data_IF_631724785867
#
_entry.id   IF_631724785867
#
_cell.length_a   1.000
_cell.length_b   1.000
_cell.length_c   1.000
_cell.angle_alpha   90.00
_cell.angle_beta   90.00
_cell.angle_gamma   90.00
#
_symmetry.space_group_name_H-M   'P 1'
#
loop_
_entity.id
_entity.type
_entity.pdbx_description
1 polymer ?
#
# COMPACT_ATOMS: atom_id res chain seq x y z
N UNK A 1 -20.94 -19.70 -47.52
CA UNK A 1 -20.69 -20.03 -46.69
C UNK A 1 -19.96 -18.54 -46.42
N UNK A 2 -20.98 -18.25 -45.03
CA UNK A 2 -20.35 -16.73 -44.07
C UNK A 2 -18.81 -16.88 -43.65
N UNK A 3 -17.93 -15.94 -44.84
CA UNK A 3 -16.51 -15.69 -44.01
C UNK A 3 -16.44 -15.54 -42.67
N UNK A 4 -15.82 -16.14 -42.25
CA UNK A 4 -15.11 -15.84 -40.52
C UNK A 4 -14.79 -14.61 -40.52
N UNK A 5 -15.28 -13.51 -39.62
CA UNK A 5 -14.39 -12.37 -39.92
C UNK A 5 -12.97 -12.84 -39.29
N UNK A 6 -12.19 -11.82 -39.28
CA UNK A 6 -10.53 -11.88 -38.91
C UNK A 6 -11.05 -11.34 -37.61
N UNK A 7 -9.96 -11.50 -36.07
CA UNK A 7 -10.69 -10.88 -35.27
C UNK A 7 -10.39 -9.44 -34.73
N UNK A 8 -9.73 -8.92 -35.72
CA UNK A 8 -9.63 -7.26 -35.91
C UNK A 8 -11.20 -6.56 -36.29
N UNK A 9 -11.47 -7.44 -36.93
CA UNK A 9 -13.51 -6.63 -37.85
C UNK A 9 -13.99 -7.32 -36.83
N UNK A 10 -14.29 -8.67 -35.97
CA UNK A 10 -14.75 -9.08 -34.81
C UNK A 10 -14.71 -8.00 -33.33
N UNK A 11 -13.22 -7.36 -33.41
CA UNK A 11 -13.41 -6.24 -32.45
C UNK A 11 -13.87 -5.16 -33.11
N UNK A 12 -13.41 -4.43 -33.99
CA UNK A 12 -14.04 -3.49 -34.87
C UNK A 12 -15.61 -3.16 -34.63
N UNK A 13 -16.31 -3.84 -35.41
CA UNK A 13 -17.98 -4.48 -34.94
C UNK A 13 -18.50 -3.44 -33.67
N UNK A 14 -17.59 -3.85 -32.75
CA UNK A 14 -17.96 -3.73 -31.16
C UNK A 14 -17.76 -2.67 -30.98
N UNK A 15 -17.24 -1.42 -31.61
CA UNK A 15 -16.40 -0.60 -30.92
C UNK A 15 -17.58 0.63 -29.89
N UNK A 16 -18.85 0.83 -30.59
CA UNK A 16 -20.23 1.33 -30.48
C UNK A 16 -21.33 0.74 -29.85
N UNK A 17 -20.55 -0.46 -29.13
CA UNK A 17 -22.34 -1.25 -28.65
C UNK A 17 -22.83 -0.78 -27.16
N UNK A 18 -22.06 0.31 -26.87
CA UNK A 18 -22.60 0.67 -25.56
C UNK A 18 -22.08 0.39 -23.96
N UNK A 19 -21.31 -0.53 -24.67
CA UNK A 19 -21.21 -1.38 -22.95
C UNK A 19 -19.65 -0.15 -22.61
N UNK A 20 -19.07 -0.99 -21.61
CA UNK A 20 -17.88 -0.58 -21.16
C UNK A 20 -16.60 -1.65 -21.02
N UNK A 21 -15.93 -1.20 -22.08
CA UNK A 21 -14.58 -2.06 -22.80
C UNK A 21 -13.31 -2.35 -21.41
N UNK A 22 -13.23 -3.29 -21.11
CA UNK A 22 -12.08 -4.00 -20.43
C UNK A 22 -11.30 -4.84 -21.49
N UNK A 23 -10.02 -4.46 -21.67
CA UNK A 23 -9.30 -5.19 -22.02
C UNK A 23 -8.16 -6.05 -21.03
N UNK A 24 -8.30 -6.88 -20.52
CA UNK A 24 -7.68 -7.64 -19.62
C UNK A 24 -6.23 -8.33 -20.18
N UNK A 25 -5.28 -8.44 -19.40
CA UNK A 25 -4.13 -9.33 -19.91
C UNK A 25 -3.21 -10.12 -19.28
N UNK A 26 -2.81 -10.90 -19.62
CA UNK A 26 -1.85 -11.71 -19.16
C UNK A 26 -0.88 -12.05 -19.29
N UNK A 27 0.66 -12.34 -18.54
CA UNK A 27 1.58 -11.99 -18.95
C UNK A 27 3.00 -13.72 -18.23
N UNK A 28 3.58 -13.79 -18.62
CA UNK A 28 4.19 -14.99 -18.02
C UNK A 28 4.51 -15.33 -16.25
N UNK A 29 3.88 -15.43 -15.49
CA UNK A 29 3.89 -15.71 -13.71
C UNK A 29 2.45 -16.65 -13.60
N UNK A 30 2.92 -17.30 -12.76
CA UNK A 30 2.26 -17.89 -11.98
C UNK A 30 0.89 -17.63 -11.43
N UNK A 31 0.81 -16.40 -11.23
CA UNK A 31 -0.45 -15.60 -10.79
C UNK A 31 -1.27 -15.78 -12.00
N UNK A 32 -0.79 -15.97 -12.91
CA UNK A 32 -2.44 -16.27 -14.57
C UNK A 32 -3.46 -16.98 -13.77
N UNK A 33 -2.88 -18.21 -13.09
CA UNK A 33 -4.40 -19.13 -13.05
C UNK A 33 -5.53 -17.97 -12.05
N UNK A 34 -5.07 -16.98 -11.35
CA UNK A 34 -6.56 -15.99 -11.19
C UNK A 34 -7.01 -15.40 -11.86
N UNK A 35 -6.43 -15.32 -13.13
CA UNK A 35 -7.62 -14.93 -13.93
C UNK A 35 -8.93 -15.49 -13.64
N UNK A 36 -9.48 -16.16 -14.09
CA UNK A 36 -10.74 -16.16 -13.87
C UNK A 36 -11.67 -15.86 -12.32
N UNK A 37 -10.72 -15.67 -11.44
CA UNK A 37 -11.21 -14.81 -10.00
C UNK A 37 -11.40 -13.22 -10.39
N UNK A 38 -10.42 -12.71 -11.16
CA UNK A 38 -10.55 -11.92 -11.58
C UNK A 38 -11.90 -10.97 -12.46
N UNK A 39 -11.86 -12.14 -12.93
CA UNK A 39 -13.02 -11.71 -14.46
C UNK A 39 -14.28 -12.02 -13.85
N UNK A 40 -14.56 -13.21 -12.72
CA UNK A 40 -15.75 -13.31 -12.06
C UNK A 40 -16.07 -11.85 -11.03
N UNK A 41 -14.74 -11.19 -10.44
CA UNK A 41 -15.06 -9.70 -9.99
C UNK A 41 -16.35 -8.91 -10.63
N UNK A 42 -16.41 -9.10 -11.85
CA UNK A 42 -17.18 -8.48 -13.10
C UNK A 42 -18.75 -8.76 -13.62
N UNK A 43 -18.52 -10.29 -13.12
CA UNK A 43 -19.80 -10.78 -13.57
C UNK A 43 -21.24 -10.43 -13.49
N UNK A 44 -21.39 -9.64 -12.08
CA UNK A 44 -22.53 -8.57 -11.69
C UNK A 44 -22.73 -7.37 -12.60
N UNK A 45 -22.31 -7.15 -13.39
CA UNK A 45 -21.91 -6.51 -14.20
C UNK A 45 -22.34 -6.62 -15.84
N UNK A 46 -23.50 -6.43 -16.06
CA UNK A 46 -23.90 -6.94 -17.59
C UNK A 46 -23.14 -5.89 -18.17
N UNK A 47 -23.28 -4.74 -18.14
CA UNK A 47 -23.04 -3.85 -19.27
C UNK A 47 -21.16 -3.27 -19.29
N UNK A 48 -20.41 -4.61 -19.03
CA UNK A 48 -19.22 -4.67 -18.80
C UNK A 48 -18.93 -5.82 -19.77
N UNK A 49 -17.65 -5.77 -21.42
CA UNK A 49 -17.30 -6.05 -21.99
C UNK A 49 -16.07 -6.56 -21.92
N UNK A 50 -15.23 -7.73 -21.89
CA UNK A 50 -13.77 -8.36 -21.28
C UNK A 50 -13.37 -9.12 -22.48
N UNK A 51 -12.58 -8.46 -23.27
CA UNK A 51 -11.23 -9.38 -24.16
C UNK A 51 -10.14 -9.82 -22.89
N UNK A 52 -9.42 -10.68 -23.34
CA UNK A 52 -8.41 -11.10 -22.56
C UNK A 52 -7.33 -11.53 -23.47
N UNK A 53 -6.06 -11.02 -23.50
CA UNK A 53 -4.62 -11.11 -23.76
C UNK A 53 -3.88 -12.08 -23.55
N UNK A 54 -3.50 -13.04 -23.65
CA UNK A 54 -2.49 -13.78 -23.15
C UNK A 54 -1.28 -14.16 -23.94
N UNK A 55 -0.10 -13.35 -23.25
CA UNK A 55 0.92 -13.66 -23.97
C UNK A 55 1.15 -15.38 -23.90
N UNK A 56 2.49 -16.13 -24.86
CA UNK A 56 2.67 -16.76 -25.14
C UNK A 56 3.52 -17.77 -23.30
N UNK A 57 3.52 -17.51 -22.56
CA UNK A 57 4.38 -17.39 -21.96
C UNK A 57 3.30 -17.77 -20.64
N UNK A 58 2.17 -16.88 -21.05
CA UNK A 58 1.10 -17.05 -19.71
C UNK A 58 -0.11 -18.06 -20.12
N UNK A 59 0.14 -18.36 -21.38
CA UNK A 59 -0.97 -19.51 -21.29
C UNK A 59 -0.39 -21.03 -21.39
N UNK A 60 0.67 -21.12 -20.85
CA UNK A 60 1.81 -21.91 -20.33
C UNK A 60 1.50 -22.44 -18.55
N UNK A 61 0.74 -21.69 -18.30
CA UNK A 61 -0.31 -21.74 -16.95
C UNK A 61 -1.21 -22.50 -16.99
N UNK A 62 -2.11 -22.53 -18.55
CA UNK A 62 -3.50 -22.71 -18.52
C UNK A 62 -4.06 -23.76 -19.07
N UNK A 63 -3.27 -24.64 -18.97
CA UNK A 63 -3.44 -26.33 -19.40
C UNK A 63 -4.45 -27.58 -18.70
N UNK A 64 -4.90 -26.60 -17.68
CA UNK A 64 -5.75 -27.85 -16.71
C UNK A 64 -5.15 -28.96 -16.32
N UNK A 65 -3.56 -28.35 -15.90
CA UNK A 65 -2.48 -29.28 -15.29
C UNK A 65 -2.90 -29.89 -14.10
N UNK A 66 -3.53 -29.25 -13.05
CA UNK A 66 -4.31 -29.65 -11.84
C UNK A 66 -5.38 -28.50 -11.42
N UNK A 67 -6.19 -29.14 -10.62
CA UNK A 67 -7.80 -28.64 -10.09
C UNK A 67 -7.30 -26.85 -9.90
N UNK A 68 -6.55 -25.96 -9.78
CA UNK A 68 -6.20 -24.41 -8.95
C UNK A 68 -5.72 -23.98 -10.53
N UNK A 69 -5.35 -24.80 -11.56
CA UNK A 69 -5.38 -24.28 -13.09
C UNK A 69 -6.14 -24.26 -13.92
N UNK A 70 -7.23 -23.33 -14.31
CA UNK A 70 -7.83 -23.56 -15.73
C UNK A 70 -7.26 -23.59 -16.71
N UNK A 71 -8.37 -24.20 -17.68
CA UNK A 71 -7.74 -24.15 -19.17
C UNK A 71 -7.88 -23.05 -20.34
N UNK A 72 -7.95 -22.71 -21.01
CA UNK A 72 -7.65 -21.03 -21.85
C UNK A 72 -9.85 -21.29 -22.42
N UNK A 73 -10.01 -22.37 -22.88
CA UNK A 73 -11.71 -22.63 -23.09
C UNK A 73 -12.25 -22.50 -21.74
N UNK A 74 -11.77 -22.66 -20.66
CA UNK A 74 -12.69 -22.33 -19.61
C UNK A 74 -12.78 -20.60 -19.23
N UNK A 75 -11.71 -20.05 -19.71
CA UNK A 75 -11.84 -18.63 -19.50
C UNK A 75 -12.91 -18.13 -20.28
N UNK A 76 -12.62 -17.73 -21.73
CA UNK A 76 -13.63 -18.03 -22.70
C UNK A 76 -15.30 -18.39 -22.67
N UNK A 77 -15.41 -19.12 -21.43
CA UNK A 77 -16.83 -19.39 -20.94
C UNK A 77 -17.39 -18.67 -19.72
N UNK A 78 -16.44 -17.95 -19.12
CA UNK A 78 -17.48 -16.89 -18.37
C UNK A 78 -17.89 -16.25 -18.54
N UNK A 79 -18.44 -15.17 -17.27
CA UNK A 79 -19.31 -14.31 -18.06
C UNK A 79 -18.71 -12.98 -18.32
N UNK A 80 -19.21 -12.24 -19.24
CA UNK A 80 -18.73 -11.10 -19.59
C UNK A 80 -17.41 -11.23 -20.72
N UNK A 81 -16.82 -12.24 -20.64
CA UNK A 81 -15.67 -12.49 -21.98
C UNK A 81 -16.47 -12.90 -23.19
N UNK A 82 -15.71 -11.70 -24.40
CA UNK A 82 -16.35 -12.36 -25.36
C UNK A 82 -14.73 -12.73 -26.44
N UNK A 83 -13.81 -12.67 -26.18
CA UNK A 83 -12.72 -13.45 -26.78
C UNK A 83 -11.23 -13.62 -25.82
N UNK A 84 -10.85 -14.65 -26.21
CA UNK A 84 -9.76 -14.86 -25.45
C UNK A 84 -8.41 -15.03 -26.93
N UNK A 85 -7.22 -14.15 -27.12
CA UNK A 85 -6.56 -13.22 -27.92
C UNK A 85 -5.25 -14.24 -27.71
N UNK A 86 -4.25 -14.06 -28.61
CA UNK A 86 -3.30 -14.54 -28.47
C UNK A 86 -2.29 -13.84 -30.10
N UNK A 87 -1.10 -13.88 -30.20
CA UNK A 87 -0.21 -13.37 -30.40
C UNK A 87 -0.37 -14.06 -32.41
N UNK A 88 -0.87 -15.12 -32.48
CA UNK A 88 -1.18 -15.71 -33.83
C UNK A 88 -2.17 -14.93 -34.08
N UNK A 89 -3.39 -14.25 -33.39
CA UNK A 89 -4.42 -13.97 -33.65
C UNK A 89 -4.44 -12.55 -34.56
N UNK A 90 -3.22 -11.81 -34.36
CA UNK A 90 -2.26 -10.79 -34.95
C UNK A 90 -2.42 -10.82 -36.65
N UNK A 91 -2.04 -12.00 -37.06
CA UNK A 91 -1.57 -12.29 -38.11
C UNK A 91 -2.43 -13.78 -38.70
N UNK A 92 -3.74 -13.90 -38.33
CA UNK A 92 -4.39 -14.97 -38.83
C UNK A 92 -4.61 -14.97 -40.74
N UNK A 93 -4.58 -13.56 -41.16
CA UNK A 93 -5.01 -12.81 -42.58
C UNK A 93 -3.86 -11.81 -42.74
N UNK A 94 -3.00 -12.57 -43.85
CA UNK A 94 -1.92 -11.18 -44.78
C UNK A 94 -2.82 -9.88 -44.48
N UNK A 95 -1.88 -8.96 -44.00
CA UNK A 95 -2.51 -7.46 -43.72
C UNK A 95 -2.39 -6.96 -45.36
N UNK A 96 -3.42 -6.58 -45.82
CA UNK A 96 -3.84 -5.85 -46.92
C UNK A 96 -4.22 -4.26 -46.45
N UNK A 97 -3.60 -3.22 -47.39
CA UNK A 97 -4.30 -1.80 -47.19
C UNK A 97 -5.74 -2.01 -46.91
N UNK A 98 -5.95 -0.60 -45.81
CA UNK A 98 -7.59 -0.87 -45.37
C UNK A 98 -7.96 -2.07 -44.89
N UNK A 99 -7.13 -3.11 -44.37
CA UNK A 99 -7.40 -4.19 -42.70
C UNK A 99 -7.38 -3.53 -42.39
N UNK A 100 -7.96 -3.89 -40.72
CA UNK A 100 -8.38 -3.57 -39.32
C UNK A 100 -6.59 -4.31 -39.07
N UNK A 101 -6.06 -3.61 -38.03
CA UNK A 101 -4.35 -4.03 -37.59
C UNK A 101 -5.08 -4.25 -35.96
N UNK A 102 -4.95 -5.50 -35.58
CA UNK A 102 -5.48 -6.07 -34.44
C UNK A 102 -5.08 -5.37 -32.88
N UNK A 103 -3.99 -5.16 -32.50
CA UNK A 103 -3.18 -4.21 -31.67
C UNK A 103 -3.92 -3.14 -31.65
N UNK A 104 -4.18 -2.11 -32.46
CA UNK A 104 -4.89 -0.74 -33.09
C UNK A 104 -6.36 -0.70 -32.88
N UNK A 105 -6.74 -2.07 -32.81
CA UNK A 105 -8.36 -1.82 -33.07
C UNK A 105 -8.52 -2.29 -31.68
N UNK A 106 -8.13 -3.36 -30.82
CA UNK A 106 -8.20 -3.40 -29.43
C UNK A 106 -7.57 -1.92 -28.94
N UNK A 107 -6.82 -1.49 -29.18
CA UNK A 107 -6.68 0.02 -28.60
C UNK A 107 -7.54 1.12 -28.68
N UNK A 108 -8.14 1.12 -29.59
CA UNK A 108 -9.40 1.74 -30.07
C UNK A 108 -10.76 1.59 -29.14
N UNK A 109 -10.84 0.34 -29.01
CA UNK A 109 -12.24 -0.83 -28.21
C UNK A 109 -11.67 -0.13 -27.03
N UNK A 110 -10.48 -0.99 -26.37
CA UNK A 110 -10.31 -0.60 -24.67
C UNK A 110 -10.70 1.01 -24.27
N UNK A 111 -11.79 0.67 -22.99
CA UNK A 111 -11.65 2.08 -22.21
C UNK A 111 -10.50 2.02 -20.93
N UNK A 112 -10.05 0.74 -20.72
CA UNK A 112 -9.53 0.41 -19.72
C UNK A 112 -8.35 -0.95 -20.08
N UNK A 113 -7.08 -0.90 -20.14
CA UNK A 113 -6.56 -1.91 -20.34
C UNK A 113 -5.53 -2.54 -18.49
N UNK A 114 -5.86 -3.56 -17.85
CA UNK A 114 -5.49 -4.01 -16.77
C UNK A 114 -4.30 -5.18 -17.29
N UNK A 115 -3.67 -5.17 -17.36
CA UNK A 115 -2.48 -6.20 -17.30
C UNK A 115 -1.81 -6.87 -15.88
N UNK A 116 -2.80 -8.29 -15.55
CA UNK A 116 -2.96 -8.46 -14.34
C UNK A 116 -2.61 -10.17 -14.36
N UNK A 117 -1.10 -10.88 -14.09
CA UNK A 117 0.02 -10.16 -13.63
C UNK A 117 0.82 -9.60 -14.96
N UNK A 118 1.74 -9.03 -14.27
CA UNK A 118 2.69 -8.09 -15.18
C UNK A 118 4.18 -8.99 -14.87
N UNK A 119 4.42 -9.65 -15.26
CA UNK A 119 5.76 -10.38 -15.15
C UNK A 119 7.04 -9.13 -15.71
N UNK A 120 7.90 -9.28 -14.74
CA UNK A 120 9.51 -8.59 -14.76
C UNK A 120 9.41 -8.30 -16.66
N UNK A 121 9.67 -10.01 -17.05
CA UNK A 121 9.77 -9.68 -18.63
C UNK A 121 8.88 -8.70 -19.31
N UNK A 122 7.47 -8.79 -18.88
CA UNK A 122 6.73 -8.42 -19.77
C UNK A 122 6.80 -6.37 -19.41
N UNK A 123 7.89 -6.14 -17.80
CA UNK A 123 7.62 -4.98 -17.42
C UNK A 123 9.17 -4.51 -18.01
N UNK A 124 9.72 -5.05 -18.25
CA UNK A 124 11.26 -4.58 -18.91
C UNK A 124 10.79 -4.64 -20.05
N UNK A 125 10.26 -5.23 -20.93
CA UNK A 125 9.66 -4.95 -22.66
C UNK A 125 8.87 -3.44 -22.68
N UNK A 126 8.09 -3.12 -21.73
CA UNK A 126 7.16 -2.29 -21.56
C UNK A 126 7.99 -0.95 -21.37
N UNK A 127 8.37 -0.84 -20.08
CA UNK A 127 9.27 0.31 -19.84
C UNK A 127 10.72 0.64 -20.86
N UNK A 128 10.79 -0.46 -21.57
CA UNK A 128 11.91 -0.41 -23.03
C UNK A 128 11.26 0.39 -23.99
N UNK A 129 10.47 -0.10 -24.68
CA UNK A 129 9.41 0.28 -25.80
C UNK A 129 9.40 -0.68 -26.76
N UNK A 130 9.52 -1.81 -26.33
CA UNK A 130 9.60 -3.03 -27.50
C UNK A 130 8.16 -3.58 -27.34
N UNK A 131 7.74 -3.80 -28.43
CA UNK A 131 6.14 -4.17 -29.22
C UNK A 131 6.73 -5.29 -30.48
N UNK A 132 6.57 -6.27 -29.36
CA UNK A 132 7.01 -7.20 -30.13
C UNK A 132 6.04 -9.05 -30.21
N UNK A 133 5.55 -8.92 -29.51
CA UNK A 133 4.02 -9.61 -29.26
C UNK A 133 2.85 -8.39 -29.10
N UNK A 134 1.81 -9.24 -29.45
CA UNK A 134 0.39 -8.54 -29.57
C UNK A 134 -0.02 -7.61 -28.14
N UNK A 135 0.46 -8.21 -27.08
CA UNK A 135 0.32 -7.24 -25.39
C UNK A 135 1.03 -5.95 -25.50
N UNK A 136 2.69 -6.30 -26.17
CA UNK A 136 3.38 -4.54 -26.00
C UNK A 136 3.09 -4.25 -26.81
N UNK A 137 2.44 -4.53 -28.33
CA UNK A 137 2.21 -4.07 -29.42
C UNK A 137 0.72 -2.81 -29.41
N UNK A 138 -0.11 -3.49 -28.40
CA UNK A 138 -1.32 -2.71 -27.87
C UNK A 138 -0.55 -1.59 -26.84
N UNK A 139 0.09 -1.75 -26.08
CA UNK A 139 0.88 -1.26 -24.90
C UNK A 139 1.41 0.20 -25.92
N UNK A 140 2.45 -0.22 -26.85
CA UNK A 140 2.90 0.76 -27.14
C UNK A 140 2.30 1.95 -28.24
N UNK A 141 0.86 1.46 -28.36
CA UNK A 141 0.09 1.75 -29.54
C UNK A 141 -0.80 2.61 -28.22
N UNK A 142 -0.64 2.89 -27.29
CA UNK A 142 -1.47 3.40 -26.33
C UNK A 142 -1.75 4.98 -26.59
N UNK A 143 -3.14 5.25 -26.64
CA UNK A 143 -3.37 7.02 -26.57
C UNK A 143 -3.72 7.79 -25.47
N UNK A 144 -2.13 7.86 -25.15
CA UNK A 144 -1.75 8.67 -23.70
C UNK A 144 -2.04 10.02 -23.69
N UNK A 145 -2.28 10.29 -24.85
CA UNK A 145 -2.80 11.74 -25.01
C UNK A 145 -4.51 12.07 -25.02
N UNK A 146 -4.92 11.17 -25.26
CA UNK A 146 -6.44 11.41 -25.82
C UNK A 146 -6.81 12.24 -26.99
N UNK A 147 -6.05 12.58 -27.73
CA UNK A 147 -6.01 13.22 -28.99
C UNK A 147 -6.46 12.12 -30.19
N UNK A 148 -6.17 11.00 -30.20
CA UNK A 148 -6.60 10.26 -30.70
C UNK A 148 -7.46 9.66 -31.13
N UNK A 149 -7.94 9.43 -30.19
CA UNK A 149 -9.06 8.16 -29.75
C UNK A 149 -10.34 9.16 -29.12
N UNK A 150 -10.07 10.29 -28.65
CA UNK A 150 -10.96 11.23 -28.56
C UNK A 150 -11.52 11.08 -26.66
N UNK A 151 -10.39 10.22 -26.12
CA UNK A 151 -10.72 10.11 -24.36
C UNK A 151 -9.27 9.55 -24.46
N UNK A 152 -9.09 10.41 -22.83
CA UNK A 152 -7.64 9.87 -21.96
C UNK A 152 -7.71 8.44 -21.87
N UNK A 153 -7.01 6.99 -21.74
CA UNK A 153 -7.17 6.04 -21.20
C UNK A 153 -5.94 5.64 -20.44
N UNK A 154 -6.20 4.82 -19.46
CA UNK A 154 -5.39 4.23 -18.61
C UNK A 154 -4.95 2.64 -18.64
N UNK A 155 -3.97 2.47 -18.18
CA UNK A 155 -3.33 1.07 -18.03
C UNK A 155 -2.97 1.06 -16.80
N UNK A 156 -3.82 -0.34 -16.15
CA UNK A 156 -3.48 -0.51 -14.81
C UNK A 156 -2.69 -1.72 -14.75
N UNK A 157 -1.76 -1.90 -13.95
CA UNK A 157 -0.71 -3.04 -14.00
C UNK A 157 -0.55 -3.25 -12.85
N UNK A 158 -0.95 -5.08 -12.59
CA UNK A 158 -0.50 -5.68 -10.74
C UNK A 158 0.99 -6.63 -11.42
N UNK A 159 1.96 -6.38 -11.05
CA UNK A 159 3.66 -7.19 -11.13
C UNK A 159 3.07 -8.60 -10.30
N UNK A 160 3.42 -8.73 -10.59
CA UNK A 160 3.75 -10.23 -10.33
C UNK A 160 5.01 -11.34 -10.29
N UNK A 161 5.73 -11.65 -9.34
CA UNK A 161 6.85 -12.25 -9.93
C UNK A 161 8.00 -12.92 -8.44
N UNK A 162 8.74 -13.69 -8.34
CA UNK A 162 9.48 -14.13 -7.29
C UNK A 162 10.15 -12.97 -6.47
N UNK A 163 10.55 -13.01 -5.37
CA UNK A 163 11.13 -11.89 -4.70
C UNK A 163 12.41 -11.22 -4.77
N UNK A 164 12.77 -12.23 -5.00
CA UNK A 164 14.51 -11.95 -5.63
C UNK A 164 14.56 -11.23 -6.93
N UNK A 165 13.12 -11.49 -7.58
CA UNK A 165 12.91 -10.02 -9.17
C UNK A 165 12.64 -9.16 -8.40
N UNK A 166 11.58 -8.96 -7.55
CA UNK A 166 10.83 -7.95 -7.00
C UNK A 166 11.99 -6.84 -6.48
N UNK A 167 12.73 -7.44 -5.67
CA UNK A 167 13.80 -6.84 -5.20
C UNK A 167 15.04 -6.32 -6.14
N UNK A 168 15.06 -7.05 -7.26
CA UNK A 168 16.24 -6.63 -7.77
C UNK A 168 16.62 -4.93 -8.13
N UNK A 169 17.12 -4.48 -8.48
CA UNK A 169 17.40 -2.97 -8.62
C UNK A 169 16.64 -2.42 -10.24
N UNK A 170 16.83 -3.43 -11.33
CA UNK A 170 16.32 -3.04 -12.56
C UNK A 170 14.92 -3.08 -12.27
N UNK A 171 14.07 -4.22 -11.47
CA UNK A 171 12.62 -4.01 -11.28
C UNK A 171 12.78 -2.50 -10.27
N UNK A 172 13.14 -2.30 -9.53
CA UNK A 172 13.00 -1.04 -8.90
C UNK A 172 12.93 0.12 -10.01
N UNK A 173 13.82 0.83 -10.92
CA UNK A 173 14.18 1.28 -12.05
C UNK A 173 12.75 1.04 -12.89
N UNK A 174 12.32 -0.03 -12.90
CA UNK A 174 11.43 -0.14 -14.10
C UNK A 174 9.82 0.65 -13.35
N UNK A 175 10.19 0.04 -12.07
CA UNK A 175 8.42 0.36 -11.41
C UNK A 175 8.29 1.60 -11.22
N UNK A 176 9.52 2.21 -10.83
CA UNK A 176 9.27 3.75 -10.97
C UNK A 176 9.41 4.62 -12.28
N UNK A 177 9.68 4.01 -13.47
CA UNK A 177 9.17 4.73 -14.90
C UNK A 177 7.46 4.58 -14.81
N UNK A 178 7.32 3.74 -14.56
CA UNK A 178 5.56 3.34 -14.48
C UNK A 178 5.47 4.41 -13.33
N UNK A 179 5.95 4.26 -12.24
CA UNK A 179 4.96 5.32 -11.31
C UNK A 179 5.49 6.70 -11.17
N UNK A 180 6.09 6.78 -11.59
CA UNK A 180 6.92 8.74 -11.77
C UNK A 180 6.74 9.45 -12.70
N UNK A 181 7.33 8.61 -13.86
CA UNK A 181 7.25 8.93 -15.17
C UNK A 181 5.98 9.20 -15.87
N UNK A 182 5.52 7.88 -15.96
CA UNK A 182 4.21 7.54 -16.33
C UNK A 182 3.16 7.49 -15.58
N UNK A 183 3.42 7.67 -14.53
CA UNK A 183 1.50 7.46 -13.83
C UNK A 183 1.18 8.91 -13.62
N UNK A 184 -0.22 7.90 -12.90
CA UNK A 184 -1.56 9.27 -13.22
C UNK A 184 -1.03 10.24 -12.19
N UNK A 185 -1.12 11.56 -12.13
CA UNK A 185 -0.70 12.28 -11.19
C UNK A 185 -1.61 13.77 -12.07
N UNK A 186 -2.41 14.61 -10.79
CA UNK A 186 -2.55 15.83 -11.29
C UNK A 186 -1.63 17.06 -10.95
N UNK A 187 -1.27 17.63 -12.40
CA UNK A 187 -0.80 18.71 -12.46
C UNK A 187 -1.12 20.01 -12.93
N UNK A 188 -1.26 21.03 -12.12
CA UNK A 188 -2.17 22.50 -12.27
C UNK A 188 -3.30 22.49 -12.98
N UNK A 189 -4.27 21.23 -12.35
CA UNK A 189 -5.47 21.14 -12.47
C UNK A 189 -5.97 20.26 -13.88
N UNK A 190 -4.38 19.23 -14.40
CA UNK A 190 -4.36 19.02 -15.59
C UNK A 190 -4.07 17.47 -15.21
N UNK A 191 -4.86 16.33 -15.45
CA UNK A 191 -4.39 14.77 -14.98
C UNK A 191 -3.45 14.54 -16.22
N UNK A 192 -2.22 14.27 -15.83
CA UNK A 192 -0.94 13.63 -16.20
C UNK A 192 -1.04 12.57 -16.12
N UNK A 193 -0.16 11.88 -17.01
CA UNK A 193 0.42 9.91 -17.00
C UNK A 193 -1.06 9.42 -17.59
N UNK A 194 -0.28 7.95 -17.55
CA UNK A 194 -1.55 6.86 -18.52
C UNK A 194 -1.00 5.70 -17.65
N UNK A 195 -0.30 5.02 -16.74
CA UNK A 195 -0.15 4.20 -15.85
C UNK A 195 -0.62 4.17 -14.45
N UNK A 196 -1.06 3.07 -13.58
CA UNK A 196 -0.89 2.81 -12.59
C UNK A 196 -0.63 1.74 -12.10
N UNK A 197 0.07 1.50 -10.78
CA UNK A 197 0.30 0.20 -10.57
C UNK A 197 0.48 -0.39 -9.31
N UNK A 198 -0.83 -1.62 -9.54
CA UNK A 198 -1.15 -2.08 -8.66
C UNK A 198 0.15 -2.58 -7.26
N UNK A 199 0.30 -2.38 -6.42
CA UNK A 199 1.97 -2.88 -5.55
C UNK A 199 1.42 -4.53 -5.34
N UNK A 200 2.65 -5.10 -5.41
CA UNK A 200 2.44 -6.82 -5.11
C UNK A 200 1.98 -7.08 -3.73
N UNK A 201 1.64 -7.72 -3.28
CA UNK A 201 1.21 -8.27 -1.62
C UNK A 201 2.28 -9.07 -1.51
N UNK A 202 2.47 -9.33 0.10
CA UNK A 202 3.55 -10.71 0.76
C UNK A 202 2.56 -11.89 0.73
N UNK A 203 2.93 -13.29 -0.16
CA UNK A 203 2.01 -14.26 0.21
C UNK A 203 2.99 -15.56 0.23
N UNK A 204 2.84 -16.44 0.40
CA UNK A 204 3.77 -18.05 0.25
C UNK A 204 3.46 -17.97 -1.52
N UNK A 205 4.57 -18.13 -1.76
CA UNK A 205 4.84 -18.25 -3.59
C UNK A 205 4.87 -19.34 -3.56
N UNK A 206 4.91 -19.55 -5.09
CA UNK A 206 4.48 -21.22 -5.92
C UNK A 206 5.38 -22.13 -5.61
N UNK A 207 6.90 -21.48 -5.51
CA UNK A 207 8.31 -21.77 -5.27
C UNK A 207 8.40 -22.08 -3.36
N UNK A 208 7.56 -21.88 -3.06
CA UNK A 208 7.63 -23.00 -1.45
C UNK A 208 8.50 -21.20 -0.70
N UNK A 209 8.62 -20.20 -1.08
CA UNK A 209 9.22 -18.70 -0.50
C UNK A 209 8.02 -17.90 0.29
N UNK A 210 8.51 -17.66 1.29
CA UNK A 210 7.60 -16.35 1.59
C UNK A 210 8.07 -14.76 1.48
N UNK A 211 7.50 -14.45 0.32
CA UNK A 211 8.33 -12.60 0.74
C UNK A 211 7.14 -11.74 -0.76
N UNK A 212 7.56 -10.46 -1.12
CA UNK A 212 6.66 -9.91 -1.75
C UNK A 212 7.00 -9.66 -3.24
N UNK A 213 6.11 -10.35 -3.73
CA UNK A 213 5.48 -10.45 -5.02
C UNK A 213 4.75 -11.09 -5.34
N UNK A 214 3.94 -11.53 -4.65
CA UNK A 214 2.35 -11.93 -5.06
C UNK A 214 2.06 -11.19 -5.64
N UNK A 215 0.69 -11.13 -6.51
CA UNK A 215 0.23 -10.28 -7.38
C UNK A 215 -1.02 -9.70 -6.06
N UNK A 216 -1.54 -8.49 -6.43
CA UNK A 216 -2.24 -7.63 -5.57
C UNK A 216 -3.87 -8.87 -5.35
N UNK A 217 -4.25 -9.07 -4.75
CA UNK A 217 -5.37 -9.98 -4.32
C UNK A 217 -6.70 -9.54 -5.26
N UNK A 218 -7.23 -10.41 -6.19
CA UNK A 218 -8.24 -9.98 -6.89
C UNK A 218 -9.60 -9.26 -6.63
N UNK A 219 -9.73 -9.48 -5.54
CA UNK A 219 -10.61 -8.64 -5.18
C UNK A 219 -10.96 -6.98 -5.01
N UNK A 220 -9.53 -6.95 -5.05
CA UNK A 220 -8.87 -4.96 -5.23
C UNK A 220 -8.64 -5.01 -6.78
N UNK A 221 -8.41 -5.85 -7.40
CA UNK A 221 -8.25 -5.35 -9.38
C UNK A 221 -9.80 -5.40 -9.51
N UNK A 222 -10.43 -6.18 -9.09
CA UNK A 222 -12.02 -6.05 -9.49
C UNK A 222 -12.70 -4.44 -8.92
N UNK A 223 -12.27 -4.22 -7.78
CA UNK A 223 -12.88 -3.12 -7.14
C UNK A 223 -12.52 -2.08 -7.41
N UNK A 224 -11.32 -1.85 -8.20
CA UNK A 224 -10.88 -0.59 -8.99
C UNK A 224 -11.12 -0.24 -10.24
N UNK A 225 -12.05 -1.28 -10.57
CA UNK A 225 -12.60 -1.18 -12.19
C UNK A 225 -14.28 -0.70 -11.88
N UNK A 226 -15.01 -1.26 -11.51
CA UNK A 226 -16.32 -0.89 -11.15
C UNK A 226 -17.21 0.28 -11.15
N UNK A 227 -15.95 1.44 -10.64
CA UNK A 227 -17.09 2.74 -11.02
C UNK A 227 -16.03 3.39 -11.46
N UNK A 228 -16.40 3.90 -12.86
CA UNK A 228 -16.48 4.76 -14.18
C UNK A 228 -17.45 5.86 -14.27
N UNK A 229 -17.30 6.64 -13.32
CA UNK A 229 -18.18 7.84 -13.88
C UNK A 229 -17.99 8.50 -15.20
N UNK A 230 -19.12 9.39 -15.89
CA UNK A 230 -18.96 10.56 -17.05
C UNK A 230 -18.02 11.24 -16.30
N UNK A 231 -17.84 11.52 -14.57
CA UNK A 231 -16.66 12.78 -14.08
C UNK A 231 -16.54 12.59 -13.58
N UNK A 232 -14.90 12.14 -13.54
CA UNK A 232 -14.14 11.95 -12.17
C UNK A 232 -14.22 12.43 -11.03
N UNK A 233 -14.76 11.91 -9.85
CA UNK A 233 -14.56 11.83 -8.31
C UNK A 233 -14.03 10.27 -8.62
N UNK A 234 -12.99 10.23 -8.14
CA UNK A 234 -12.74 8.59 -7.91
C UNK A 234 -11.94 8.24 -6.74
N UNK A 235 -12.97 7.83 -5.96
CA UNK A 235 -12.72 7.65 -4.62
C UNK A 235 -11.33 6.73 -4.48
N UNK A 236 -10.31 7.24 -4.25
CA UNK A 236 -8.51 6.09 -3.65
C UNK A 236 -9.10 4.91 -2.74
N UNK A 237 -9.10 3.78 -3.27
CA UNK A 237 -8.93 2.98 -2.05
C UNK A 237 -8.00 3.12 -1.06
N UNK A 238 -8.26 3.20 0.06
CA UNK A 238 -7.57 4.32 0.82
C UNK A 238 -6.04 3.74 1.08
N UNK A 239 -4.96 4.52 1.68
CA UNK A 239 -3.75 4.30 1.57
C UNK A 239 -3.65 3.20 3.10
N UNK A 240 -3.58 2.00 2.92
CA UNK A 240 -3.62 1.49 4.18
C UNK A 240 -2.77 1.15 5.53
N UNK A 241 -2.25 2.01 5.49
CA UNK A 241 -0.94 3.04 6.35
C UNK A 241 -1.34 3.58 6.76
N UNK A 242 -0.73 4.71 7.68
CA UNK A 242 -0.63 5.95 8.62
C UNK A 242 0.24 6.40 9.28
N UNK A 243 0.50 8.12 9.12
CA UNK A 243 1.78 8.52 9.75
C UNK A 243 0.73 9.39 11.10
N UNK A 244 0.79 9.20 12.46
CA UNK A 244 0.23 10.05 12.96
C UNK A 244 1.49 10.81 14.01
N UNK A 245 1.23 12.25 13.94
CA UNK A 245 2.01 13.15 14.44
C UNK A 245 1.19 13.82 15.51
N UNK A 246 2.10 14.29 16.63
CA UNK A 246 1.79 15.16 17.44
C UNK A 246 2.36 16.37 17.20
N UNK A 247 1.90 17.76 16.83
CA UNK A 247 2.27 19.03 16.91
C UNK A 247 1.88 20.15 17.38
N UNK A 248 2.71 21.22 17.86
CA UNK A 248 2.20 22.66 18.42
C UNK A 248 1.71 23.28 17.03
N UNK A 249 0.78 24.53 17.55
CA UNK A 249 0.53 25.55 15.84
C UNK A 249 1.54 26.04 15.55
N UNK A 250 3.05 25.96 15.99
CA UNK A 250 4.24 26.44 15.28
C UNK A 250 4.79 25.79 14.36
N UNK A 251 4.84 24.83 14.48
CA UNK A 251 5.49 23.70 14.59
C UNK A 251 4.54 23.07 12.36
N UNK A 252 6.08 23.10 11.69
CA UNK A 252 6.10 22.23 10.32
C UNK A 252 5.78 21.13 9.89
N UNK A 253 4.60 20.77 10.00
CA UNK A 253 4.74 19.31 9.61
C UNK A 253 4.15 18.77 8.49
N UNK A 254 3.75 20.13 7.17
CA UNK A 254 3.47 19.91 5.75
C UNK A 254 4.62 19.00 5.31
N UNK A 255 5.87 18.39 5.74
CA UNK A 255 6.38 17.56 5.15
C UNK A 255 5.99 16.21 4.97
N UNK A 256 4.97 15.74 5.88
CA UNK A 256 4.58 15.10 5.97
C UNK A 256 3.57 14.23 5.27
N UNK A 257 3.05 15.14 4.59
CA UNK A 257 1.77 15.34 3.42
C UNK A 257 2.77 15.08 2.03
N UNK A 258 3.51 16.04 2.00
CA UNK A 258 4.65 16.43 0.86
C UNK A 258 5.55 15.27 0.17
N UNK A 259 6.10 14.66 0.98
CA UNK A 259 7.26 13.98 0.65
C UNK A 259 7.03 11.85 1.53
N UNK A 260 5.72 11.81 2.18
CA UNK A 260 5.39 10.54 2.66
C UNK A 260 3.82 10.65 2.08
N UNK A 261 3.39 10.57 0.64
CA UNK A 261 2.21 10.76 0.13
C UNK A 261 1.09 9.43 0.05
N UNK A 262 2.33 8.10 0.10
CA UNK A 262 2.21 7.12 0.70
C UNK A 262 1.87 6.12 1.39
N UNK A 263 1.52 7.74 2.23
CA UNK A 263 0.71 7.23 3.93
C UNK A 263 -0.12 8.09 3.90
N UNK A 264 -1.44 7.37 4.50
CA UNK A 264 -2.09 7.95 5.06
C UNK A 264 -1.88 9.29 6.28
N UNK A 265 -2.25 10.56 7.02
CA UNK A 265 -1.53 11.09 8.39
C UNK A 265 -2.69 11.74 8.85
N UNK A 266 -2.73 11.57 10.31
CA UNK A 266 -2.83 12.11 11.41
C UNK A 266 -2.34 13.21 12.59
N UNK A 267 -2.46 14.17 11.47
CA UNK A 267 -1.40 15.31 12.62
C UNK A 267 -2.20 16.06 13.19
N UNK A 268 -2.74 16.01 14.62
CA UNK A 268 -3.41 16.25 15.76
C UNK A 268 -2.68 17.56 16.37
N UNK A 269 -3.18 19.16 16.36
CA UNK A 269 -3.04 19.69 17.27
C UNK A 269 -2.87 19.74 18.56
N UNK A 270 -1.95 19.95 19.59
CA UNK A 270 -1.96 19.76 21.15
C UNK A 270 -2.76 21.05 21.90
N UNK A 271 -2.24 22.31 20.87
CA UNK A 271 -2.45 23.80 21.69
C UNK A 271 -3.67 24.42 20.54
N UNK A 272 -3.71 23.88 19.52
CA UNK A 272 -4.65 24.74 18.38
C UNK A 272 -6.36 23.95 18.83
N UNK A 273 -7.31 24.71 19.48
CA UNK A 273 -8.61 23.49 19.45
C UNK A 273 -9.38 23.93 18.42
N UNK A 274 -9.27 24.67 17.58
CA UNK A 274 -9.68 25.04 15.89
C UNK A 274 -9.33 24.09 15.29
N UNK A 275 -8.16 23.17 15.59
CA UNK A 275 -7.84 22.25 14.09
C UNK A 275 -8.38 21.17 13.96
N UNK A 276 -8.60 20.63 12.93
CA UNK A 276 -9.49 19.81 12.40
C UNK A 276 -9.40 18.40 13.59
N UNK A 277 -8.09 18.31 13.69
CA UNK A 277 -7.62 17.10 14.26
C UNK A 277 -7.25 17.67 15.49
N UNK A 278 -7.25 17.81 16.99
CA UNK A 278 -6.79 18.06 18.20
C UNK A 278 -7.58 17.31 19.83
N UNK A 279 -6.29 17.71 20.30
CA UNK A 279 -6.59 16.92 21.61
C UNK A 279 -7.49 17.81 22.68
N UNK A 280 -8.64 17.33 23.45
CA UNK A 280 -8.92 18.39 24.28
C UNK A 280 -7.87 18.64 25.73
N UNK A 281 -6.79 18.60 25.86
CA UNK A 281 -5.96 18.86 26.64
C UNK A 281 -4.33 18.62 26.38
N UNK A 282 -3.59 19.36 26.33
CA UNK A 282 -2.29 19.08 26.61
C UNK A 282 -1.66 18.63 27.39
N UNK A 283 -1.66 17.54 27.41
CA UNK A 283 -0.91 16.63 28.51
C UNK A 283 -0.25 15.07 27.53
N UNK A 284 0.48 14.95 28.74
CA UNK A 284 1.23 13.53 28.65
C UNK A 284 2.30 13.46 27.13
N UNK A 285 2.35 14.54 26.69
CA UNK A 285 3.76 14.81 25.68
C UNK A 285 2.66 14.38 24.01
N UNK A 286 3.29 13.19 23.26
CA UNK A 286 3.06 13.03 22.15
C UNK A 286 1.67 11.49 22.42
N UNK A 287 1.99 10.86 24.12
CA UNK A 287 1.67 9.94 24.15
C UNK A 287 -0.24 10.16 24.16
N UNK A 288 -0.45 11.43 24.40
CA UNK A 288 -1.94 11.77 24.30
C UNK A 288 -2.49 11.40 23.15
N UNK A 289 -2.02 11.99 21.66
CA UNK A 289 -2.10 11.68 20.40
C UNK A 289 -1.95 10.60 20.37
N UNK A 290 -1.27 9.91 20.67
CA UNK A 290 -1.24 8.11 20.16
C UNK A 290 -1.89 7.79 20.54
N UNK A 291 -2.43 7.47 21.99
CA UNK A 291 -3.64 6.99 22.90
C UNK A 291 -4.99 7.51 21.62
N UNK A 292 -5.24 8.79 21.85
CA UNK A 292 -6.25 9.34 21.28
C UNK A 292 -6.51 8.92 19.93
N UNK A 293 -5.36 8.59 19.18
CA UNK A 293 -5.92 7.79 17.50
C UNK A 293 -6.44 6.57 17.47
N UNK A 294 -5.06 5.81 18.50
CA UNK A 294 -5.65 4.54 18.96
C UNK A 294 -7.16 4.67 19.41
N UNK A 295 -7.89 4.72 19.75
CA UNK A 295 -9.24 4.88 20.52
C UNK A 295 -9.90 4.98 19.92
N UNK A 296 -10.03 6.55 19.02
CA UNK A 296 -11.17 7.04 18.07
C UNK A 296 -11.17 5.79 16.63
N UNK A 297 -9.98 5.58 16.38
CA UNK A 297 -9.98 4.39 15.39
C UNK A 297 -10.04 3.11 15.36
N UNK A 298 -9.98 2.31 16.85
CA UNK A 298 -9.73 1.16 16.88
C UNK A 298 -10.52 -0.02 16.14
N UNK A 299 -11.38 0.47 15.60
CA UNK A 299 -12.54 -0.52 14.73
C UNK A 299 -11.89 -0.11 13.39
N UNK A 300 -11.22 0.65 13.22
CA UNK A 300 -11.09 0.85 11.69
C UNK A 300 -9.59 1.14 11.72
N UNK A 301 -8.65 0.89 12.32
CA UNK A 301 -7.12 1.04 12.20
C UNK A 301 -6.66 0.44 10.75
N UNK A 302 -5.89 1.04 10.15
CA UNK A 302 -5.20 1.26 9.03
C UNK A 302 -4.24 -0.39 9.25
N UNK A 303 -3.17 -1.71 8.53
CA UNK A 303 -2.47 -2.11 8.52
C UNK A 303 -1.02 -2.33 9.15
N UNK A 304 -0.45 -0.70 8.99
CA UNK A 304 0.56 -0.07 9.66
C UNK A 304 0.17 1.15 10.32
N UNK A 305 0.54 1.28 11.47
CA UNK A 305 0.41 2.41 12.19
C UNK A 305 2.18 3.49 12.53
N UNK A 306 2.86 4.14 12.27
CA UNK A 306 3.96 4.97 12.49
C UNK A 306 3.37 6.12 13.51
N UNK A 307 4.05 6.37 14.71
CA UNK A 307 4.18 7.58 15.73
C UNK A 307 5.05 7.69 15.59
N UNK A 308 5.28 9.49 15.07
CA UNK A 308 6.77 10.01 15.08
C UNK A 308 6.62 11.24 15.79
N UNK A 309 7.63 11.93 15.48
CA UNK A 309 7.66 13.47 16.26
C UNK A 309 7.06 14.18 14.69
N UNK A 310 7.12 15.76 15.58
CA UNK A 310 6.98 16.73 14.54
C UNK A 310 8.07 17.04 13.50
N UNK A 311 8.68 17.26 13.81
CA UNK A 311 10.28 17.34 13.20
C UNK A 311 10.67 16.90 11.85
N UNK A 312 11.22 17.37 11.22
CA UNK A 312 11.48 16.89 9.60
C UNK A 312 12.53 15.76 9.74
N UNK A 313 14.07 16.60 10.01
CA UNK A 313 15.32 16.00 10.23
C UNK A 313 15.87 17.32 11.33
N UNK A 314 17.34 17.03 11.04
CA UNK A 314 18.22 17.92 11.68
C UNK A 314 18.64 17.95 13.30
N UNK A 315 19.86 18.79 13.58
CA UNK A 315 19.94 18.27 14.73
C UNK A 315 20.28 20.40 15.32
N UNK A 316 19.42 20.76 16.79
CA UNK A 316 19.05 19.43 17.54
C UNK A 316 17.47 19.21 17.39
N UNK A 317 17.23 19.25 17.02
CA UNK A 317 15.50 19.02 16.84
C UNK A 317 15.13 17.91 16.76
N UNK A 318 15.58 17.29 15.85
CA UNK A 318 15.15 15.83 15.49
C UNK A 318 16.29 14.81 15.85
N UNK A 319 17.15 15.53 17.21
CA UNK A 319 18.45 14.50 17.31
C UNK A 319 18.04 12.90 17.58
N UNK A 320 17.08 12.20 18.07
CA UNK A 320 16.69 11.49 18.33
C UNK A 320 15.96 10.85 17.00
N UNK A 321 15.98 10.87 15.91
CA UNK A 321 15.69 10.10 14.92
C UNK A 321 16.72 9.19 14.50
N UNK A 322 16.49 8.42 13.59
CA UNK A 322 17.25 7.62 12.94
C UNK A 322 18.45 8.07 11.64
N UNK A 323 19.41 7.88 11.77
CA UNK A 323 20.42 8.28 10.50
C UNK A 323 21.53 9.54 11.31
N UNK A 324 22.56 9.44 10.70
CA UNK A 324 23.20 10.84 10.76
C UNK A 324 22.69 12.50 10.07
N UNK A 325 21.79 12.12 9.73
CA UNK A 325 20.88 13.39 9.02
C UNK A 325 19.56 13.62 9.81
N UNK A 326 19.43 12.59 11.26
CA UNK A 326 18.27 12.58 11.84
C UNK A 326 16.66 12.60 10.83
N UNK A 327 16.58 12.20 9.69
CA UNK A 327 15.63 12.24 8.96
C UNK A 327 14.18 11.28 9.20
N UNK A 328 13.38 11.99 9.65
CA UNK A 328 12.10 11.23 9.22
C UNK A 328 11.55 10.91 8.00
N UNK A 329 11.45 11.27 7.17
CA UNK A 329 11.28 11.28 5.48
C UNK A 329 12.02 9.71 5.37
N UNK A 330 13.21 9.74 5.53
CA UNK A 330 14.21 8.68 5.76
C UNK A 330 14.06 7.73 6.02
N UNK A 331 13.37 7.51 7.74
CA UNK A 331 12.71 6.46 8.82
C UNK A 331 12.08 5.90 8.52
N UNK A 332 10.98 6.78 7.88
CA UNK A 332 9.53 6.00 7.29
C UNK A 332 9.93 5.55 6.22
N UNK A 333 10.39 5.85 4.96
CA UNK A 333 11.09 5.27 3.48
C UNK A 333 11.87 3.89 3.69
N UNK A 334 12.76 3.82 4.46
CA UNK A 334 13.58 2.82 4.82
C UNK A 334 12.73 1.87 5.66
N UNK A 335 11.76 1.80 6.34
CA UNK A 335 10.55 1.22 7.36
C UNK A 335 10.40 0.04 6.42
N UNK A 336 10.74 -0.71 7.18
CA UNK A 336 10.94 -2.39 6.67
C UNK A 336 9.30 -2.46 7.00
N UNK A 337 7.66 -2.41 6.47
CA UNK A 337 6.77 -2.63 7.38
C UNK A 337 6.32 -4.19 7.08
N UNK A 338 7.32 -5.26 6.46
CA UNK A 338 7.12 -6.67 7.39
C UNK A 338 7.77 -7.36 8.24
N UNK A 339 8.40 -6.51 8.40
CA UNK A 339 8.81 -6.54 9.56
C UNK A 339 8.33 -6.18 10.98
N UNK A 340 7.57 -5.07 10.71
CA UNK A 340 6.37 -4.51 11.80
C UNK A 340 5.33 -5.57 11.82
N UNK A 341 4.48 -5.98 10.54
CA UNK A 341 3.39 -6.66 10.53
C UNK A 341 3.72 -8.56 11.16
N UNK A 342 5.41 -8.95 11.04
CA UNK A 342 5.75 -10.40 11.75
C UNK A 342 5.92 -9.99 13.09
N UNK A 343 6.43 -8.96 13.83
CA UNK A 343 6.86 -8.94 15.07
C UNK A 343 5.73 -8.18 15.88
N UNK A 344 4.98 -7.44 15.04
CA UNK A 344 4.07 -6.90 15.70
C UNK A 344 4.27 -4.91 16.02
N UNK A 345 5.48 -5.38 16.35
CA UNK A 345 6.68 -3.76 16.83
C UNK A 345 7.67 -3.34 16.16
N UNK A 346 7.97 -2.73 15.86
CA UNK A 346 9.49 -2.22 15.82
C UNK A 346 9.86 -0.64 15.90
N UNK A 347 10.96 -0.57 16.72
CA UNK A 347 11.05 0.69 17.34
C UNK A 347 11.95 1.65 15.86
N UNK A 348 11.91 2.60 15.63
CA UNK A 348 11.77 3.20 14.17
C UNK A 348 13.60 3.94 14.54
N UNK A 349 14.14 3.92 15.81
CA UNK A 349 15.32 4.02 16.13
C UNK A 349 16.31 2.53 16.28
N UNK A 350 17.13 2.30 15.55
CA UNK A 350 18.44 1.22 15.29
C UNK A 350 20.14 2.29 15.80
N UNK A 351 20.22 3.24 16.15
CA UNK A 351 21.10 3.85 16.57
C UNK A 351 21.63 3.24 17.99
N UNK A 352 23.09 2.73 18.00
CA UNK A 352 23.64 2.53 19.13
C UNK A 352 24.25 3.28 20.15
N UNK A 353 23.32 4.57 19.69
CA UNK A 353 23.95 5.64 20.89
C UNK A 353 22.60 6.67 20.63
N UNK A 354 22.03 6.40 21.94
CA UNK A 354 22.62 5.78 23.33
C UNK A 354 22.10 4.59 23.10
N UNK A 355 21.64 4.13 22.13
CA UNK A 355 21.26 2.49 21.99
C UNK A 355 20.10 2.62 22.60
N UNK A 356 19.85 1.16 23.85
CA UNK A 356 19.42 0.90 24.42
C UNK A 356 19.24 1.41 26.07
N UNK A 357 19.34 2.49 26.25
CA UNK A 357 19.10 3.14 28.35
C UNK A 357 18.38 2.38 29.06
N UNK A 358 19.04 1.62 29.89
CA UNK A 358 18.09 0.75 31.52
C UNK A 358 17.83 2.21 31.97
N UNK A 359 17.19 2.77 31.72
CA UNK A 359 16.45 3.97 32.10
C UNK A 359 15.90 4.04 33.36
N UNK A 360 14.78 3.22 33.07
CA UNK A 360 13.44 3.09 34.20
C UNK A 360 13.93 2.05 35.25
N UNK A 361 14.08 2.23 36.60
CA UNK A 361 14.52 1.41 37.29
C UNK A 361 13.49 1.58 38.55
N UNK A 362 12.16 0.78 38.42
CA UNK A 362 11.31 0.97 39.64
C UNK A 362 11.48 1.10 40.93
N UNK A 363 12.13 0.23 41.28
CA UNK A 363 13.11 -0.05 42.65
C UNK A 363 14.16 0.33 43.25
N UNK A 364 14.82 1.66 42.53
CA UNK A 364 16.25 2.05 42.31
C UNK A 364 15.41 2.91 43.98
N UNK A 365 15.75 3.19 45.13
CA UNK A 365 15.58 3.76 46.52
C UNK A 365 16.00 5.29 46.13
N UNK A 366 15.97 5.85 45.48
CA UNK A 366 16.17 7.30 45.14
C UNK A 366 15.09 8.24 45.24
N UNK A 367 15.87 8.86 45.86
CA UNK A 367 14.51 10.26 46.49
C UNK A 367 14.79 11.32 45.65
N UNK A 368 15.51 11.24 44.30
CA UNK A 368 15.43 12.44 43.69
C UNK A 368 14.02 12.56 42.38
N UNK A 369 14.18 14.01 42.67
CA UNK A 369 12.57 14.18 41.74
C UNK A 369 12.75 13.53 40.25
N UNK A 370 13.77 13.34 39.97
CA UNK A 370 14.31 13.47 38.53
C UNK A 370 14.26 11.78 37.76
N UNK A 371 14.13 11.17 39.59
CA UNK A 371 13.72 9.71 39.25
C UNK A 371 12.49 9.76 39.16
N UNK A 372 11.22 10.45 39.72
CA UNK A 372 10.19 10.32 39.48
C UNK A 372 9.29 9.46 38.56
N UNK A 373 9.36 9.64 37.37
CA UNK A 373 8.95 8.43 36.30
C UNK A 373 9.20 7.12 37.22
N UNK A 374 10.25 6.81 37.61
CA UNK A 374 10.37 5.16 38.43
C UNK A 374 9.69 5.05 39.33
N UNK A 375 9.57 5.88 40.54
CA UNK A 375 9.03 5.97 41.30
C UNK A 375 7.76 5.59 41.38
N UNK A 376 7.10 5.87 40.54
CA UNK A 376 5.33 5.73 40.15
C UNK A 376 5.42 5.07 39.38
N UNK A 377 6.35 4.21 38.27
CA UNK A 377 5.81 3.44 37.57
C UNK A 377 5.19 1.87 37.91
N UNK A 378 5.57 1.45 39.32
CA UNK A 378 4.80 0.05 39.91
C UNK A 378 3.18 0.29 39.95
N UNK A 379 2.78 1.69 40.70
CA UNK A 379 1.45 2.40 40.55
C UNK A 379 0.84 2.00 39.13
N UNK A 380 1.31 2.95 38.15
CA UNK A 380 1.09 3.02 36.55
C UNK A 380 0.88 1.58 36.46
N UNK A 381 1.87 0.65 36.63
CA UNK A 381 1.71 -1.29 35.62
C UNK A 381 0.89 -1.85 36.69
N UNK A 382 0.05 -1.41 37.98
CA UNK A 382 -0.83 -2.28 38.52
C UNK A 382 -2.15 -1.54 37.43
N UNK A 383 -2.10 -0.21 37.52
CA UNK A 383 -3.73 0.53 36.62
C UNK A 383 -3.50 -0.49 34.94
N UNK A 384 -2.30 -0.61 34.73
CA UNK A 384 -2.35 -0.62 33.09
C UNK A 384 -2.67 -1.94 32.73
N UNK A 385 -2.10 -3.18 33.54
CA UNK A 385 -2.12 -4.83 33.32
C UNK A 385 -2.66 -5.31 34.29
N UNK A 386 -3.11 -4.75 35.64
CA UNK A 386 -4.33 -5.49 36.53
C UNK A 386 -2.91 -6.42 37.09
N UNK A 387 -1.95 -6.30 37.50
CA UNK A 387 -0.84 -6.91 38.04
C UNK A 387 0.01 -6.58 38.65
N UNK A 388 0.97 -7.30 39.68
CA UNK A 388 2.23 -6.40 40.58
C UNK A 388 3.85 -6.91 39.89
N UNK A 389 3.56 -7.44 38.63
CA UNK A 389 4.71 -8.46 37.79
C UNK A 389 5.42 -6.78 37.07
N UNK A 390 6.00 -6.05 37.97
CA UNK A 390 6.42 -5.29 37.63
C UNK A 390 8.38 -5.70 37.62
N UNK A 391 8.90 -5.29 36.01
CA UNK A 391 9.81 -5.17 35.80
C UNK A 391 11.01 -4.55 36.32
N UNK A 392 11.95 -5.12 37.03
CA UNK A 392 12.91 -4.38 37.61
C UNK A 392 14.20 -3.07 37.16
N UNK A 393 14.12 -3.34 35.22
CA UNK A 393 14.39 -2.71 34.77
C UNK A 393 13.60 -2.95 33.65
N UNK A 394 13.29 -1.19 32.67
CA UNK A 394 12.76 -1.24 31.70
C UNK A 394 13.63 -0.48 30.45
N UNK A 395 14.21 -1.07 29.59
CA UNK A 395 14.88 -0.34 28.91
C UNK A 395 14.46 -0.36 27.67
N UNK A 396 14.27 1.01 26.71
CA UNK A 396 14.58 0.99 25.72
C UNK A 396 14.73 2.46 24.31
N UNK A 397 15.25 2.48 23.24
CA UNK A 397 15.45 3.61 22.14
C UNK A 397 14.59 4.21 22.68
N UNK A 398 15.52 6.30 23.14
CA UNK A 398 14.58 6.77 23.35
C UNK A 398 13.24 7.38 22.59
N UNK A 399 12.58 8.38 22.72
CA UNK A 399 11.81 9.25 22.11
C UNK A 399 10.55 8.68 21.02
N UNK A 400 10.12 7.65 21.71
CA UNK A 400 8.54 7.49 21.15
C UNK A 400 8.24 6.97 20.26
N UNK A 401 9.34 7.03 18.94
CA UNK A 401 9.23 6.94 18.04
C UNK A 401 8.95 4.92 17.12
N UNK A 402 8.39 4.68 16.58
CA UNK A 402 7.52 3.72 16.39
C UNK A 402 6.79 3.02 15.73
N UNK A 403 6.79 2.24 15.02
CA UNK A 403 5.73 1.30 14.10
C UNK A 403 5.39 0.17 14.43
N UNK A 404 3.79 0.21 14.36
CA UNK A 404 3.41 -1.04 14.91
C UNK A 404 1.91 -1.80 14.01
N UNK A 405 1.89 -2.97 14.31
CA UNK A 405 0.86 -2.97 12.93
C UNK A 405 -0.92 -3.38 13.73
N UNK A 406 -1.54 -3.45 12.59
CA UNK A 406 -3.15 -3.33 13.44
C UNK A 406 -3.09 -4.59 13.87
N UNK A 407 -2.85 -5.95 13.63
CA UNK A 407 -2.88 -6.85 14.41
C UNK A 407 -2.22 -6.75 16.20
N UNK A 408 -1.11 -6.02 16.13
CA UNK A 408 -0.50 -6.39 17.41
C UNK A 408 -1.51 -5.07 17.92
N UNK A 409 -1.57 -4.18 17.99
CA UNK A 409 -2.72 -2.87 18.39
C UNK A 409 -3.85 -3.73 18.86
N UNK A 410 -4.57 -5.10 18.20
CA UNK A 410 -5.97 -5.45 18.44
C UNK A 410 -5.61 -6.50 19.38
N UNK A 411 -4.52 -6.93 19.57
CA UNK A 411 -3.94 -8.06 20.79
C UNK A 411 -4.50 -7.97 22.14
N UNK A 412 -4.85 -6.26 22.62
CA UNK A 412 -5.59 -5.96 23.21
C UNK A 412 -6.79 -5.07 23.11
N UNK A 413 -7.68 -5.37 23.73
CA UNK A 413 -9.09 -4.88 24.34
C UNK A 413 -8.94 -3.18 24.14
N UNK A 414 -10.02 -2.50 23.06
CA UNK A 414 -10.08 -1.05 23.25
C UNK A 414 -10.34 -0.68 24.31
N UNK A 415 -10.88 -1.45 25.52
CA UNK A 415 -11.17 -1.03 27.30
C UNK A 415 -9.42 -0.42 27.83
N UNK A 416 -8.74 -1.28 27.43
CA UNK A 416 -7.32 -0.56 27.51
C UNK A 416 -6.56 0.19 27.44
N UNK A 417 -6.95 0.66 26.30
CA UNK A 417 -6.59 1.76 25.53
C UNK A 417 -7.26 3.08 26.20
N UNK A 418 -8.55 3.11 26.44
CA UNK A 418 -9.46 4.20 26.85
C UNK A 418 -9.57 3.81 28.78
N UNK A 419 -8.38 3.04 29.24
CA UNK A 419 -7.94 3.29 30.44
C UNK A 419 -6.21 3.52 30.58
N UNK A 420 -5.90 3.63 29.52
CA UNK A 420 -4.42 4.43 29.76
C UNK A 420 -4.52 5.79 29.18
N UNK A 421 -5.62 6.31 27.99
CA UNK A 421 -6.21 7.37 28.01
C UNK A 421 -6.49 8.44 29.16
N UNK A 422 -7.66 7.58 30.09
CA UNK A 422 -8.04 8.12 31.51
C UNK A 422 -6.93 8.35 32.24
N UNK A 423 -6.16 7.58 32.37
CA UNK A 423 -5.45 7.71 33.68
C UNK A 423 -4.30 8.87 32.90
N UNK A 424 -3.61 9.29 31.56
CA UNK A 424 -2.69 10.17 31.14
C UNK A 424 -3.65 11.62 31.49
N UNK A 425 -5.17 11.32 31.31
CA UNK A 425 -5.99 12.53 31.48
C UNK A 425 -6.25 13.07 32.12
N UNK A 426 -5.89 12.16 33.75
CA UNK A 426 -7.04 12.58 35.46
C UNK A 426 -5.59 12.23 35.53
N UNK A 427 -4.51 12.53 35.64
CA UNK A 427 -3.37 12.37 36.61
C UNK A 427 -3.27 13.22 37.02
N UNK A 428 -2.35 13.75 38.08
CA UNK A 428 -2.08 15.23 38.93
C UNK A 428 -0.17 15.01 38.37
N UNK A 429 0.05 13.89 37.91
CA UNK A 429 1.73 14.00 37.77
C UNK A 429 1.85 14.98 36.79
N UNK A 430 3.10 15.55 36.73
CA UNK A 430 3.43 16.54 35.86
C UNK A 430 3.77 16.18 34.70
N UNK A 431 3.83 16.75 33.32
CA UNK A 431 3.67 16.20 31.81
C UNK A 431 4.74 15.46 31.24
N UNK A 432 5.78 15.95 31.59
CA UNK A 432 6.79 14.90 31.27
C UNK A 432 7.14 14.05 32.36
N UNK A 433 7.02 13.99 33.67
CA UNK A 433 6.62 12.69 33.70
C UNK A 433 5.89 11.85 33.56
N UNK A 434 4.72 12.43 33.58
CA UNK A 434 3.86 11.41 32.88
C UNK A 434 3.89 10.99 31.10
N UNK A 435 4.44 11.48 30.28
CA UNK A 435 5.09 11.41 29.49
C UNK A 435 6.20 10.34 29.49
N UNK A 436 7.34 10.29 30.08
CA UNK A 436 8.35 9.77 30.33
C UNK A 436 7.98 8.39 30.50
N UNK A 437 6.95 8.22 31.28
CA UNK A 437 6.05 6.77 32.29
C UNK A 437 5.76 6.22 30.39
N UNK A 438 4.74 6.66 29.79
CA UNK A 438 4.09 6.46 28.67
C UNK A 438 5.64 6.32 27.69
N UNK A 439 6.32 6.79 27.73
CA UNK A 439 7.58 6.62 26.39
C UNK A 439 8.33 5.35 26.41
N UNK A 440 8.43 4.50 27.76
CA UNK A 440 8.93 3.72 28.30
C UNK A 440 7.80 2.61 28.38
N UNK A 441 6.67 2.84 27.84
CA UNK A 441 5.79 1.58 28.41
C UNK A 441 5.21 1.19 26.92
N UNK A 442 5.69 1.81 26.08
CA UNK A 442 5.02 1.53 24.96
C UNK A 442 4.93 0.46 23.85
N UNK A 443 6.72 -0.37 23.80
CA UNK A 443 6.84 -1.42 23.59
C UNK A 443 6.28 -2.82 24.45
N UNK A 444 6.04 -2.14 25.60
CA UNK A 444 5.50 -3.51 26.32
C UNK A 444 4.46 -3.31 26.21
N UNK A 445 3.08 -1.98 26.14
CA UNK A 445 1.92 -2.26 25.65
C UNK A 445 1.97 -2.94 24.12
N UNK A 446 3.09 -2.80 23.25
CA UNK A 446 2.46 -3.90 21.98
C UNK A 446 3.72 -5.37 22.42
N UNK A 447 3.47 -6.09 23.62
CA UNK A 447 3.97 -7.48 23.69
C UNK A 447 5.41 -7.40 23.33
N UNK A 448 6.16 -6.60 23.40
CA UNK A 448 7.91 -6.24 23.78
C UNK A 448 8.22 -6.73 24.99
N UNK A 449 9.45 -7.56 25.35
CA UNK A 449 9.85 -7.71 26.82
C UNK A 449 10.15 -6.15 27.21
N UNK A 450 10.52 -6.17 28.91
CA UNK A 450 10.87 -4.73 28.79
C UNK A 450 12.56 -4.57 28.96
N UNK A 451 12.97 -5.34 28.16
CA UNK A 451 14.90 -5.21 27.84
C UNK A 451 14.67 -5.77 26.33
#
# INVERSE_FOLDING_TARGET
MATKRSPAAEIAASLNDGKVHLLLAATGSVATIKLPLIIAAFADHPNISIRVILTKAAAEFLHAQSEEQPSVESLSSLPNVDSVLHDKDEWTEPWTRGSDILHITLRRWAHLLVIAPLSANSLAKVVHGMSDNLLTSVVRAWDTTGLIDGRKKRILVAPAMNTAMWMHPVTAQQIRVLQEDWGIKEVDGDEQGWFEVLRPIEKSLACGDVGSGGMMEWREIGAGSSNIPEHPQIKITAIDRVIVVGKTKEEDTDWVVKELPTWQHAIYAVDDPEAPLHVAKNKGKEANVYLQYIVDNYDDLPSTIVFLHSHRDGYPKAWHTEFSDHSNVRTVRMLQTDFVQRNGYANLRCNPNPGCPDEIRPFRGSSDEEHLPEQVFPEVWKTFFNNTDVPEVIATPCCAQFAVSRTQVLQRPLSSYVRYHKWLMETELPDDVSGRVMEYMWHIIFGQDPV
#
